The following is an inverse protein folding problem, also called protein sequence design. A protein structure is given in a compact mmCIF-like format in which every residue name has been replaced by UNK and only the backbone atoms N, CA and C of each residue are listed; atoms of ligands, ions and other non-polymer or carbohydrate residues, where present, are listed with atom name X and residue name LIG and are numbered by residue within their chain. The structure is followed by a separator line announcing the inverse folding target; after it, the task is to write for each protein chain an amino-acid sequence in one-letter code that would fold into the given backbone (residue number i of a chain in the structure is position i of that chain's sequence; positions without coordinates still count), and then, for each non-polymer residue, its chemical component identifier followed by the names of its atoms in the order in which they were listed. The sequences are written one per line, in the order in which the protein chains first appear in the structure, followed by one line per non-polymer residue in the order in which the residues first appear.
data_IF_007322098556
#
_entry.id   IF_007322098556
#
_cell.length_a   1.000
_cell.length_b   1.000
_cell.length_c   1.000
_cell.angle_alpha   90.00
_cell.angle_beta   90.00
_cell.angle_gamma   90.00
#
_symmetry.space_group_name_H-M   'P 1'
#
loop_
_entity.id
_entity.type
_entity.pdbx_description
1 polymer ?
#
# COMPACT_ATOMS: atom_id res chain seq x y z
N UNK A 1 -57.38 -69.00 -8.28
CA UNK A 1 -57.76 -67.35 -8.84
C UNK A 1 -57.94 -66.90 -7.81
N UNK A 2 -57.30 -65.98 -7.47
CA UNK A 2 -57.07 -64.65 -6.05
C UNK A 2 -56.62 -65.94 -4.57
N UNK A 3 -55.55 -65.68 -4.43
CA UNK A 3 -54.74 -65.15 -3.93
C UNK A 3 -55.11 -63.89 -2.86
N UNK A 4 -54.70 -63.96 -1.86
CA UNK A 4 -54.02 -62.90 -1.05
C UNK A 4 -53.31 -62.88 0.42
N UNK A 5 -52.16 -63.51 0.62
CA UNK A 5 -51.61 -63.59 1.82
C UNK A 5 -51.45 -62.09 2.41
N UNK A 6 -51.19 -61.24 3.59
CA UNK A 6 -51.34 -60.27 4.33
C UNK A 6 -50.26 -59.84 3.48
N UNK A 7 -50.21 -58.51 2.46
CA UNK A 7 -48.89 -57.78 2.13
C UNK A 7 -47.69 -57.20 4.03
N UNK A 8 -46.83 -57.48 3.93
CA UNK A 8 -45.93 -57.26 4.93
C UNK A 8 -45.54 -55.40 5.01
N UNK A 9 -46.15 -54.62 6.20
CA UNK A 9 -46.39 -53.62 5.77
C UNK A 9 -45.04 -52.70 5.57
N UNK A 10 -45.12 -52.06 4.36
CA UNK A 10 -43.25 -50.89 4.23
C UNK A 10 -43.17 -50.41 5.59
N UNK A 11 -42.25 -50.29 6.21
CA UNK A 11 -41.82 -49.39 7.22
C UNK A 11 -41.64 -47.50 6.40
N UNK A 12 -42.30 -46.77 7.07
CA UNK A 12 -42.32 -45.31 6.85
C UNK A 12 -41.13 -45.11 6.16
N UNK A 13 -40.74 -44.64 5.37
CA UNK A 13 -39.74 -43.94 4.21
C UNK A 13 -38.96 -43.39 5.42
N UNK A 14 -37.58 -43.92 5.56
CA UNK A 14 -36.78 -42.73 6.10
C UNK A 14 -36.39 -41.55 5.09
N UNK A 15 -36.85 -40.62 5.14
CA UNK A 15 -36.93 -39.29 4.77
C UNK A 15 -35.65 -38.74 4.34
N UNK A 16 -34.47 -38.70 3.38
CA UNK A 16 -33.18 -38.36 4.32
C UNK A 16 -33.46 -36.34 4.54
N UNK A 17 -33.00 -36.58 5.99
CA UNK A 17 -32.72 -35.09 6.65
C UNK A 17 -32.73 -33.79 5.62
N UNK A 18 -33.46 -33.34 5.23
CA UNK A 18 -32.84 -31.51 4.06
C UNK A 18 -32.50 -30.92 4.48
N UNK A 19 -30.60 -30.73 4.57
CA UNK A 19 -30.58 -29.89 5.14
C UNK A 19 -31.28 -28.30 5.12
N UNK A 20 -31.97 -28.20 6.33
CA UNK A 20 -32.39 -26.53 6.28
C UNK A 20 -31.35 -25.84 6.41
N UNK A 21 -31.24 -24.79 5.54
CA UNK A 21 -29.80 -23.93 4.64
C UNK A 21 -29.95 -22.56 6.02
N UNK A 22 -31.60 -22.29 6.38
CA UNK A 22 -31.97 -21.25 6.98
C UNK A 22 -30.95 -21.16 8.37
N UNK A 23 -31.27 -22.64 9.04
CA UNK A 23 -30.42 -22.90 10.80
C UNK A 23 -28.61 -22.23 10.37
N UNK A 24 -28.31 -22.68 9.39
CA UNK A 24 -26.93 -21.76 9.13
C UNK A 24 -26.94 -20.38 9.69
N UNK A 25 -27.57 -19.28 9.55
CA UNK A 25 -27.46 -18.29 9.53
C UNK A 25 -28.03 -17.67 11.37
N UNK A 26 -28.72 -18.29 11.59
CA UNK A 26 -28.78 -17.36 13.06
C UNK A 26 -28.29 -17.45 14.15
N UNK A 27 -27.18 -18.42 14.00
CA UNK A 27 -25.90 -18.69 15.44
C UNK A 27 -25.58 -17.28 15.84
N UNK A 28 -25.96 -16.88 16.70
CA UNK A 28 -26.16 -15.72 17.96
C UNK A 28 -25.16 -14.29 17.71
N UNK A 29 -25.94 -13.36 18.34
CA UNK A 29 -25.67 -11.73 18.62
C UNK A 29 -24.15 -11.63 19.53
N UNK A 30 -23.53 -11.08 18.91
CA UNK A 30 -22.31 -10.43 19.84
C UNK A 30 -21.74 -11.08 20.49
N UNK A 31 -20.20 -11.58 20.05
CA UNK A 31 -18.83 -11.85 20.49
C UNK A 31 -17.71 -11.51 20.34
N UNK A 32 -16.73 -10.35 21.10
CA UNK A 32 -15.56 -10.47 21.00
C UNK A 32 -14.84 -10.38 19.75
N UNK A 33 -15.51 -9.50 18.48
CA UNK A 33 -14.66 -8.99 17.73
C UNK A 33 -13.04 -7.72 18.46
N UNK A 34 -12.30 -8.48 19.02
CA UNK A 34 -11.50 -7.33 19.88
C UNK A 34 -10.54 -6.27 19.54
N UNK A 35 -10.14 -5.68 20.31
CA UNK A 35 -9.85 -3.74 19.91
C UNK A 35 -9.48 -3.45 18.91
N UNK A 36 -8.31 -4.59 18.32
CA UNK A 36 -8.04 -4.40 17.09
C UNK A 36 -8.36 -2.96 16.02
N UNK A 37 -9.45 -3.41 15.72
CA UNK A 37 -10.29 -2.38 14.74
C UNK A 37 -10.84 -1.34 15.28
N UNK A 38 -10.46 -1.24 17.07
CA UNK A 38 -11.20 0.14 17.21
C UNK A 38 -9.90 1.20 17.55
N UNK A 39 -8.69 0.47 18.22
CA UNK A 39 -7.32 0.63 18.01
C UNK A 39 -6.76 1.51 16.75
N UNK A 40 -7.06 0.89 15.17
CA UNK A 40 -6.91 1.64 13.95
C UNK A 40 -7.99 2.28 14.06
N UNK A 41 -8.88 2.80 14.17
CA UNK A 41 -9.72 3.76 13.77
C UNK A 41 -9.35 4.64 14.85
N UNK A 42 -8.93 4.96 15.99
CA UNK A 42 -8.56 5.83 17.00
C UNK A 42 -7.06 6.39 16.67
N UNK A 43 -6.41 5.38 15.97
CA UNK A 43 -4.84 5.77 15.29
C UNK A 43 -5.00 6.71 14.40
N UNK A 44 -6.06 6.02 13.22
CA UNK A 44 -6.10 7.08 12.25
C UNK A 44 -6.90 8.19 12.41
N UNK A 45 -7.83 8.70 13.68
CA UNK A 45 -8.59 9.56 13.80
C UNK A 45 -7.85 10.52 14.65
N UNK A 46 -6.43 9.77 15.55
CA UNK A 46 -5.57 11.04 16.24
C UNK A 46 -4.41 11.13 15.08
N UNK A 47 -3.71 10.77 14.12
CA UNK A 47 -3.05 10.76 13.15
C UNK A 47 -3.85 12.05 12.00
N UNK A 48 -4.90 11.66 11.81
CA UNK A 48 -5.70 12.74 11.18
C UNK A 48 -6.06 14.04 11.79
N UNK A 49 -6.18 13.96 13.26
CA UNK A 49 -6.52 15.40 13.76
C UNK A 49 -4.74 15.98 14.22
N UNK A 50 -4.24 15.16 14.11
CA UNK A 50 -2.50 15.80 14.43
C UNK A 50 -1.96 16.21 12.68
N UNK A 51 -2.14 15.61 11.48
CA UNK A 51 -1.85 16.14 10.67
C UNK A 51 -2.72 17.46 10.58
N UNK A 52 -4.01 17.63 10.96
CA UNK A 52 -4.76 18.77 10.71
C UNK A 52 -4.52 20.16 11.31
N UNK A 53 -4.05 19.49 12.51
CA UNK A 53 -3.44 20.39 13.67
C UNK A 53 -2.23 21.05 13.16
N UNK A 54 -1.19 20.16 12.63
CA UNK A 54 -0.55 20.80 12.04
C UNK A 54 -0.08 21.35 10.92
N UNK A 55 -0.89 21.25 10.12
CA UNK A 55 -1.39 21.99 9.14
C UNK A 55 -2.05 23.27 9.45
N UNK A 56 -3.17 23.00 10.69
CA UNK A 56 -3.54 24.69 10.96
C UNK A 56 -2.45 25.34 11.48
N UNK A 57 -1.71 24.99 12.33
CA UNK A 57 -0.35 25.92 12.51
C UNK A 57 0.21 26.40 11.70
N UNK A 58 0.89 25.50 10.64
CA UNK A 58 1.90 25.78 9.45
C UNK A 58 0.87 27.34 8.78
N UNK A 59 -0.77 27.06 8.27
CA UNK A 59 -0.93 27.88 7.78
C UNK A 59 -1.05 29.47 9.22
N UNK A 60 -1.27 29.22 10.13
CA UNK A 60 -1.01 30.33 11.21
C UNK A 60 0.34 31.04 11.22
N UNK A 61 1.34 30.24 11.40
CA UNK A 61 2.72 30.90 11.00
C UNK A 61 2.77 31.44 9.56
N UNK A 62 2.41 31.02 8.51
CA UNK A 62 2.56 31.98 7.47
C UNK A 62 2.10 32.87 7.26
N UNK A 63 0.78 32.90 8.03
CA UNK A 63 -0.06 34.45 8.19
C UNK A 63 0.52 35.30 9.09
N UNK A 64 0.76 34.88 10.13
CA UNK A 64 1.90 35.57 11.12
C UNK A 64 3.21 36.42 10.61
N UNK A 65 3.74 35.41 9.95
CA UNK A 65 5.44 35.79 9.88
C UNK A 65 5.45 36.75 8.74
N UNK A 66 5.55 37.83 9.17
CA UNK A 66 6.33 38.81 8.23
C UNK A 66 6.60 38.64 7.42
N UNK A 67 7.95 38.42 7.58
CA UNK A 67 9.41 38.13 6.30
C UNK A 67 8.17 37.36 4.78
N UNK A 68 7.41 36.61 5.18
CA UNK A 68 6.45 35.77 3.66
C UNK A 68 5.85 36.90 2.70
N UNK A 69 6.70 37.97 2.42
CA UNK A 69 5.88 38.95 1.14
C UNK A 69 5.23 38.35 0.22
N UNK A 70 5.72 37.22 -0.43
CA UNK A 70 4.78 36.89 -1.39
C UNK A 70 4.69 35.15 -0.52
N UNK A 71 3.12 35.42 -0.33
CA UNK A 71 2.13 34.12 0.86
C UNK A 71 1.29 33.57 -0.76
N UNK A 72 1.31 33.93 -2.20
CA UNK A 72 1.35 33.25 -2.80
C UNK A 72 1.98 32.29 -3.84
N UNK A 73 3.37 32.53 -3.98
CA UNK A 73 4.25 31.69 -4.57
C UNK A 73 4.90 30.38 -3.38
N UNK A 74 4.56 30.80 -1.88
CA UNK A 74 4.40 29.62 -0.90
C UNK A 74 3.44 28.80 -1.52
N UNK A 75 2.12 29.57 -1.97
CA UNK A 75 0.35 28.08 -2.02
C UNK A 75 1.14 27.66 -3.78
N UNK A 76 1.69 28.54 -4.25
CA UNK A 76 2.46 27.61 -5.47
C UNK A 76 3.43 26.87 -5.64
N UNK A 77 4.27 26.91 -4.61
CA UNK A 77 5.33 25.85 -3.80
C UNK A 77 4.19 24.56 -3.28
N UNK A 78 3.44 25.12 -2.20
CA UNK A 78 2.59 24.30 -1.50
C UNK A 78 1.86 23.04 -2.38
N UNK A 79 0.69 23.70 -3.50
CA UNK A 79 0.33 22.91 -4.40
C UNK A 79 0.77 22.19 -5.39
N UNK A 80 1.67 23.08 -6.26
CA UNK A 80 2.19 22.39 -7.25
C UNK A 80 3.37 21.66 -6.84
N UNK A 81 4.04 21.75 -5.62
CA UNK A 81 4.44 20.38 -4.86
C UNK A 81 3.89 19.01 -4.67
N UNK A 82 2.37 19.35 -4.17
CA UNK A 82 1.61 18.27 -4.04
C UNK A 82 0.97 17.55 -5.24
N UNK A 83 0.61 18.56 -5.71
CA UNK A 83 -0.22 17.96 -7.53
C UNK A 83 1.22 17.47 -8.43
N UNK A 84 2.40 17.89 -7.97
CA UNK A 84 3.48 17.04 -8.98
C UNK A 84 3.76 15.74 -7.81
N UNK A 85 3.79 15.91 -6.33
CA UNK A 85 3.72 14.00 -6.07
C UNK A 85 3.11 13.67 -6.50
N UNK A 86 1.67 13.40 -6.16
CA UNK A 86 0.45 12.86 -6.37
C UNK A 86 0.04 12.32 -8.08
N UNK A 87 0.07 13.35 -8.65
CA UNK A 87 -0.20 13.02 -9.93
C UNK A 87 1.45 12.26 -10.84
N UNK A 88 2.62 12.83 -10.19
CA UNK A 88 3.74 12.51 -11.18
C UNK A 88 4.49 10.90 -10.28
N UNK A 89 4.13 10.67 -8.82
CA UNK A 89 4.71 9.42 -8.21
C UNK A 89 3.99 8.90 -8.00
N UNK A 90 2.15 8.67 -8.13
CA UNK A 90 1.73 7.61 -8.04
C UNK A 90 1.58 6.48 -9.64
N UNK A 91 1.34 8.30 -10.61
CA UNK A 91 1.16 7.54 -11.90
C UNK A 91 2.52 6.80 -12.43
N UNK A 92 4.01 7.29 -12.04
CA UNK A 92 5.66 6.59 -12.15
C UNK A 92 5.21 5.03 -11.18
N UNK A 93 4.45 5.65 -10.39
CA UNK A 93 4.74 3.90 -9.39
C UNK A 93 3.67 2.72 -10.37
N UNK A 94 2.62 3.28 -10.56
CA UNK A 94 1.85 2.52 -11.49
C UNK A 94 1.95 2.01 -12.63
N UNK A 95 2.27 2.75 -13.28
CA UNK A 95 2.72 2.65 -14.64
C UNK A 95 3.86 1.86 -14.76
N UNK A 96 5.07 2.07 -13.66
CA UNK A 96 6.24 0.91 -14.22
C UNK A 96 5.67 0.32 -13.43
N UNK A 97 5.16 -0.32 -12.59
CA UNK A 97 4.80 -1.16 -11.74
C UNK A 97 3.57 -2.47 -12.76
N UNK A 98 3.02 -1.73 -13.31
CA UNK A 98 1.98 -2.18 -14.50
C UNK A 98 2.97 -2.82 -15.37
N UNK A 99 3.69 -2.23 -15.85
CA UNK A 99 4.77 -1.95 -17.22
C UNK A 99 6.15 -3.99 -16.80
N UNK A 100 6.45 -3.53 -15.51
CA UNK A 100 7.41 -4.40 -15.16
C UNK A 100 6.08 -5.51 -14.57
N UNK A 101 5.66 -5.77 -14.27
CA UNK A 101 3.89 -6.84 -13.86
C UNK A 101 3.60 -7.31 -15.33
N UNK A 102 3.31 -6.47 -16.62
CA UNK A 102 3.07 -7.13 -17.52
C UNK A 102 4.40 -8.12 -19.00
N UNK A 103 5.53 -7.41 -18.69
CA UNK A 103 6.56 -8.51 -18.82
C UNK A 103 6.76 -9.43 -18.23
N UNK A 104 6.56 -9.93 -17.36
CA UNK A 104 6.28 -11.25 -16.18
C UNK A 104 5.48 -12.55 -17.23
N UNK A 105 6.43 -13.56 -17.86
CA UNK A 105 5.47 -14.71 -18.48
C UNK A 105 4.59 -15.61 -17.59
N UNK A 106 3.81 -16.46 -17.90
CA UNK A 106 2.79 -16.88 -17.51
C UNK A 106 1.49 -16.74 -16.30
N UNK A 107 1.32 -17.28 -15.72
CA UNK A 107 0.42 -16.57 -14.64
C UNK A 107 1.10 -16.03 -13.49
N UNK A 108 0.57 -14.62 -13.32
CA UNK A 108 1.18 -13.44 -12.77
C UNK A 108 1.72 -13.87 -11.56
N UNK A 109 2.68 -12.99 -10.86
CA UNK A 109 3.21 -13.42 -9.48
C UNK A 109 2.43 -12.90 -8.29
N UNK A 110 2.67 -13.86 -7.43
CA UNK A 110 1.40 -13.70 -6.20
C UNK A 110 1.65 -12.28 -5.87
N UNK A 111 -0.24 -12.04 -5.02
CA UNK A 111 -0.11 -10.82 -4.71
C UNK A 111 0.63 -9.73 -3.56
N UNK A 112 1.65 -10.75 -2.78
CA UNK A 112 2.49 -10.10 -2.19
C UNK A 112 3.86 -9.62 -2.22
N UNK A 113 4.06 -10.41 -3.66
CA UNK A 113 5.79 -10.35 -4.84
C UNK A 113 4.99 -9.01 -5.59
N UNK A 114 3.97 -8.60 -6.24
CA UNK A 114 3.39 -7.33 -6.17
C UNK A 114 3.75 -6.56 -5.27
N UNK A 115 2.97 -6.29 -4.18
CA UNK A 115 3.29 -5.06 -2.96
C UNK A 115 4.36 -5.18 -2.67
N UNK A 116 5.71 -6.14 -2.18
CA UNK A 116 7.11 -5.62 -2.13
C UNK A 116 7.68 -4.89 -3.00
N UNK A 117 7.22 -5.37 -4.49
CA UNK A 117 8.31 -4.72 -5.73
C UNK A 117 7.80 -3.75 -5.90
N UNK A 118 6.37 -2.97 -5.93
CA UNK A 118 6.01 -1.70 -5.90
C UNK A 118 6.42 -0.81 -4.59
N UNK A 119 6.39 -1.56 -3.87
CA UNK A 119 6.99 -0.67 -2.57
C UNK A 119 8.58 -0.50 -2.99
N UNK A 120 9.64 -1.29 -2.76
CA UNK A 120 10.82 -1.12 -3.92
C UNK A 120 10.82 -0.02 -4.76
N UNK A 121 9.84 -0.01 -6.09
CA UNK A 121 9.89 0.81 -7.01
C UNK A 121 9.70 2.58 -7.24
N UNK A 122 8.36 2.65 -5.20
CA UNK A 122 7.92 3.96 -4.44
C UNK A 122 9.52 4.27 -4.03
N UNK A 123 10.01 3.36 -3.42
CA UNK A 123 11.20 3.99 -2.19
C UNK A 123 12.28 4.60 -3.37
N UNK A 124 12.53 3.83 -4.25
CA UNK A 124 13.46 4.16 -5.78
C UNK A 124 12.99 5.43 -6.31
N UNK A 125 11.64 6.13 -6.94
CA UNK A 125 11.42 6.78 -7.46
C UNK A 125 10.94 8.12 -6.52
N UNK A 126 11.03 8.13 -5.21
CA UNK A 126 11.14 8.98 -3.91
C UNK A 126 12.33 9.55 -3.81
N UNK A 127 13.66 8.36 -3.61
CA UNK A 127 15.18 8.96 -3.33
C UNK A 127 15.38 9.60 -4.69
N UNK A 128 14.87 9.59 -6.22
CA UNK A 128 14.81 9.83 -7.21
C UNK A 128 14.20 11.24 -7.22
N UNK A 129 13.34 11.71 -7.05
CA UNK A 129 12.56 12.70 -6.77
C UNK A 129 13.35 13.74 -5.75
N UNK A 130 13.85 13.42 -4.60
CA UNK A 130 15.00 13.76 -3.77
C UNK A 130 15.79 14.16 -4.26
N UNK A 131 17.01 13.11 -4.97
CA UNK A 131 17.99 13.99 -5.59
C UNK A 131 18.19 15.20 -6.81
N UNK A 132 16.65 14.37 -7.62
CA UNK A 132 16.27 15.33 -9.02
C UNK A 132 17.33 17.11 -8.59
N UNK A 133 16.55 17.86 -8.18
CA UNK A 133 17.06 19.05 -8.06
C UNK A 133 18.54 19.13 -7.65
N UNK A 134 19.40 18.64 -6.90
CA UNK A 134 20.54 18.41 -7.01
C UNK A 134 21.48 17.91 -8.14
N UNK A 135 20.61 17.03 -9.22
CA UNK A 135 21.36 16.52 -10.23
C UNK A 135 20.65 17.29 -11.47
N UNK A 136 19.81 18.13 -11.52
CA UNK A 136 19.33 19.23 -12.28
C UNK A 136 19.85 20.17 -12.03
N UNK A 137 20.62 20.80 -11.17
CA UNK A 137 20.59 22.45 -10.67
C UNK A 137 21.93 22.99 -11.67
N UNK A 138 21.83 23.47 -12.20
CA UNK A 138 22.98 24.23 -13.29
C UNK A 138 24.07 25.21 -12.07
N UNK A 139 25.23 25.11 -12.80
CA UNK A 139 26.10 25.96 -11.61
C UNK A 139 26.53 25.07 -10.27
N UNK A 140 27.90 25.90 -9.90
CA UNK A 140 28.67 25.62 -8.95
C UNK A 140 27.35 25.84 -7.13
N UNK A 141 26.99 24.52 -6.52
CA UNK A 141 26.18 24.92 -4.99
C UNK A 141 26.97 25.69 -3.92
N UNK A 142 26.10 26.65 -3.40
CA UNK A 142 27.34 27.55 -3.06
C UNK A 142 27.79 26.96 -1.38
N UNK A 143 27.40 25.85 -1.17
CA UNK A 143 28.06 25.65 -0.13
C UNK A 143 28.78 24.20 -0.06
N UNK A 144 30.24 24.67 -0.06
CA UNK A 144 31.25 23.47 -0.52
C UNK A 144 31.36 22.26 0.63
N UNK A 145 30.68 22.08 1.50
CA UNK A 145 30.46 21.26 2.48
C UNK A 145 29.53 20.32 1.84
N UNK A 146 28.30 20.14 1.34
CA UNK A 146 27.72 19.82 0.34
C UNK A 146 28.47 19.12 -0.94
N UNK A 147 29.42 19.49 -1.03
CA UNK A 147 30.40 19.59 -2.75
C UNK A 147 31.47 18.94 -3.08
N UNK A 148 31.30 17.47 -2.53
CA UNK A 148 32.04 16.41 -3.42
C UNK A 148 31.20 15.26 -3.51
N UNK A 149 30.19 15.33 -3.04
CA UNK A 149 29.01 14.14 -3.52
C UNK A 149 28.74 13.95 -4.46
N UNK A 150 28.85 13.19 -5.65
CA UNK A 150 28.51 12.36 -6.41
C UNK A 150 27.27 11.38 -6.37
N UNK A 151 26.09 12.57 -6.49
CA UNK A 151 24.70 12.77 -6.38
C UNK A 151 24.08 10.97 -7.19
N UNK A 152 24.93 11.45 -8.72
CA UNK A 152 24.74 10.63 -9.11
C UNK A 152 24.96 9.03 -9.29
N UNK A 153 26.44 8.62 -8.66
CA UNK A 153 26.60 7.56 -7.63
C UNK A 153 26.10 7.19 -6.48
N UNK A 154 25.98 8.06 -6.19
CA UNK A 154 25.03 7.98 -4.66
C UNK A 154 23.78 7.53 -4.85
N UNK A 155 23.12 8.01 -5.62
CA UNK A 155 21.59 7.44 -6.43
C UNK A 155 21.50 6.35 -7.08
N UNK A 156 22.32 6.11 -7.54
CA UNK A 156 22.87 4.40 -8.25
C UNK A 156 22.79 3.73 -7.27
N UNK A 157 23.76 4.04 -5.96
CA UNK A 157 24.16 3.00 -4.66
C UNK A 157 22.63 3.14 -4.28
N UNK A 158 21.91 3.96 -3.65
CA UNK A 158 20.75 3.54 -2.86
C UNK A 158 19.03 2.65 -3.90
N UNK A 159 19.73 3.19 -5.48
CA UNK A 159 18.71 1.79 -6.32
C UNK A 159 19.13 0.71 -6.71
N UNK A 160 20.60 0.59 -6.12
CA UNK A 160 21.25 -0.91 -5.92
C UNK A 160 21.01 -1.42 -4.63
N UNK A 161 20.92 -0.98 -3.49
CA UNK A 161 20.42 -1.25 -2.44
C UNK A 161 18.62 -1.89 -2.09
N UNK A 162 18.20 -0.76 -2.61
CA UNK A 162 16.81 -0.92 -3.19
C UNK A 162 15.97 -2.34 -3.77
N UNK A 163 16.66 -2.39 -5.04
CA UNK A 163 16.71 -3.12 -5.45
C UNK A 163 17.60 -4.57 -5.21
N UNK A 164 18.10 -4.70 -4.10
CA UNK A 164 18.80 -5.68 -3.74
C UNK A 164 18.21 -6.13 -2.18
N UNK A 165 17.82 -5.47 -1.50
CA UNK A 165 16.74 -5.59 -0.56
C UNK A 165 14.77 -5.92 -0.96
N UNK A 166 14.94 -5.65 -1.87
CA UNK A 166 13.43 -6.27 -2.69
C UNK A 166 13.32 -7.54 -3.26
N UNK A 167 14.64 -7.89 -4.17
CA UNK A 167 15.10 -9.09 -4.23
C UNK A 167 14.90 -10.38 -3.32
N UNK A 168 15.95 -9.94 -2.78
CA UNK A 168 16.40 -10.63 -1.35
C UNK A 168 14.90 -10.87 -0.59
N UNK A 169 14.02 -10.21 -0.25
CA UNK A 169 12.88 -10.49 0.44
C UNK A 169 11.74 -11.04 -0.16
N UNK A 170 11.94 -11.04 -1.99
CA UNK A 170 10.61 -11.78 -2.51
C UNK A 170 12.11 -13.34 -2.73
N UNK A 171 13.18 -13.26 -2.75
CA UNK A 171 13.66 -14.87 -2.97
C UNK A 171 13.97 -15.72 -1.49
N UNK A 172 13.96 -14.63 -0.44
CA UNK A 172 13.75 -15.43 1.04
C UNK A 172 12.47 -16.12 1.21
N UNK A 173 11.12 -15.46 0.58
CA UNK A 173 9.79 -15.63 0.72
C UNK A 173 9.50 -16.61 0.12
N UNK A 174 9.70 -16.68 -1.32
CA UNK A 174 9.75 -17.79 -2.16
C UNK A 174 10.29 -18.89 -1.57
N UNK A 175 11.48 -18.99 -1.21
CA UNK A 175 12.14 -20.28 -0.63
C UNK A 175 11.54 -20.68 0.89
N UNK A 176 10.74 -20.04 1.50
CA UNK A 176 10.46 -20.21 2.57
C UNK A 176 8.85 -21.05 2.33
N UNK A 177 8.29 -20.26 1.16
CA UNK A 177 6.56 -21.15 1.12
C UNK A 177 6.78 -22.61 0.05
N UNK A 178 7.87 -22.66 -0.44
CA UNK A 178 8.33 -23.67 -1.17
C UNK A 178 9.11 -25.41 0.10
N UNK A 179 9.10 -24.48 0.84
CA UNK A 179 9.48 -25.24 1.77
C UNK A 179 8.79 -25.97 3.26
N UNK A 180 7.49 -26.00 3.14
CA UNK A 180 6.27 -26.16 3.39
C UNK A 180 5.22 -26.54 3.19
#
# INVERSE_FOLDING_TARGET
MTDEPAADEPTPHDTPDRPDPDRSSQGGPSGTAAPASTAVRVARTLLGAAGLAGIGYGIAGLLDEPAYTDKWGVAEWLVGGLLLHDAVFAVLVFVLGAAAMRAAPGRGPAPWVRRTFLGGLAVGIAATLIALPALVRPGTPPNPSVLPLDYGRNLAVVWGVVLAVTGITIAVRKWRAGRG
#
